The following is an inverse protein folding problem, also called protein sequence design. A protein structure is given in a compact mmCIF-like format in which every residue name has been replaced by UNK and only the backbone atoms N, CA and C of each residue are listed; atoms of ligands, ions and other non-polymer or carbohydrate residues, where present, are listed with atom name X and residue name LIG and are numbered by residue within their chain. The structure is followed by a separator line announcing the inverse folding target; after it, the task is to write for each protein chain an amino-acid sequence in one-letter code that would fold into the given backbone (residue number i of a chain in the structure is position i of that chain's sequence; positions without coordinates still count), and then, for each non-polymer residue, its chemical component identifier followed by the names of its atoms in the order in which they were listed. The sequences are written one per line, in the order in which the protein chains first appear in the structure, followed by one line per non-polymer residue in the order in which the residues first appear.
data_IF_100564219484
#
_entry.id   IF_100564219484
#
_cell.length_a   1.000
_cell.length_b   1.000
_cell.length_c   1.000
_cell.angle_alpha   90.00
_cell.angle_beta   90.00
_cell.angle_gamma   90.00
#
_symmetry.space_group_name_H-M   'P 1'
#
loop_
_entity.id
_entity.type
_entity.pdbx_description
1 polymer ?
#
# COMPACT_ATOMS: atom_id res chain seq x y z
N UNK A 1 33.63 -27.08 21.88
CA UNK A 1 32.29 -27.42 20.68
C UNK A 1 32.16 -26.07 20.15
N UNK A 2 32.29 -25.78 18.85
CA UNK A 2 31.29 -24.38 18.66
C UNK A 2 30.37 -24.50 17.58
N UNK A 3 28.97 -24.35 18.43
CA UNK A 3 27.80 -24.56 17.55
C UNK A 3 27.41 -22.97 16.91
N UNK A 4 27.77 -23.05 15.35
CA UNK A 4 27.79 -22.04 14.33
C UNK A 4 26.38 -21.76 14.65
N UNK A 5 26.16 -20.56 15.22
CA UNK A 5 24.72 -20.51 15.11
C UNK A 5 24.15 -19.06 14.29
N UNK A 6 25.15 -19.28 13.29
CA UNK A 6 24.55 -18.57 12.29
C UNK A 6 24.38 -19.28 10.78
N UNK A 7 23.41 -19.72 10.75
CA UNK A 7 23.05 -19.36 8.79
C UNK A 7 21.27 -19.58 9.17
N UNK A 8 20.63 -18.07 9.63
CA UNK A 8 19.52 -17.58 8.91
C UNK A 8 19.26 -18.29 7.80
N UNK A 9 18.51 -18.74 7.04
CA UNK A 9 17.90 -19.05 5.91
C UNK A 9 17.15 -17.74 5.19
N UNK A 10 17.68 -16.80 5.25
CA UNK A 10 16.82 -15.40 4.44
C UNK A 10 16.25 -15.81 3.16
N UNK A 11 15.04 -16.73 3.54
CA UNK A 11 14.42 -16.48 2.41
C UNK A 11 13.83 -15.10 1.95
N UNK A 12 15.05 -14.88 0.65
CA UNK A 12 14.57 -13.52 -0.01
C UNK A 12 13.14 -13.56 -0.71
N UNK A 13 12.18 -12.79 -0.59
CA UNK A 13 10.85 -13.41 -1.39
C UNK A 13 11.52 -12.93 -2.72
N UNK A 14 11.67 -13.28 -3.80
CA UNK A 14 11.89 -12.96 -5.00
C UNK A 14 10.44 -13.03 -5.84
N UNK A 15 10.05 -11.07 -5.62
CA UNK A 15 9.27 -10.72 -6.70
C UNK A 15 9.46 -10.75 -8.16
N UNK A 16 8.38 -11.53 -8.36
CA UNK A 16 8.50 -12.07 -9.92
C UNK A 16 7.83 -10.71 -11.13
N UNK A 17 7.28 -9.62 -9.38
CA UNK A 17 6.22 -8.44 -10.95
C UNK A 17 5.89 -7.89 -9.73
N UNK A 18 5.74 -6.01 -9.47
CA UNK A 18 5.23 -5.67 -8.48
C UNK A 18 3.47 -5.91 -8.30
N UNK A 19 3.56 -6.13 -6.94
CA UNK A 19 1.98 -6.05 -6.87
C UNK A 19 0.84 -4.99 -6.07
N UNK A 20 0.00 -4.76 -6.67
CA UNK A 20 -1.05 -3.63 -6.23
C UNK A 20 -2.18 -3.79 -5.64
N UNK A 21 -2.56 -3.62 -4.53
CA UNK A 21 -3.53 -4.28 -3.76
C UNK A 21 -4.48 -2.85 -3.53
N UNK A 22 -5.77 -2.50 -3.73
CA UNK A 22 -6.75 -1.90 -3.54
C UNK A 22 -7.36 -2.33 -2.04
N UNK A 23 -7.48 -1.11 -1.38
CA UNK A 23 -8.33 -1.59 0.09
C UNK A 23 -9.39 -0.22 0.07
N UNK A 24 -10.34 -0.69 0.26
CA UNK A 24 -11.69 0.35 0.64
C UNK A 24 -11.59 0.53 2.42
N UNK A 25 -11.43 1.99 2.80
CA UNK A 25 -10.97 2.42 4.38
C UNK A 25 -12.38 2.97 4.44
N UNK A 26 -13.11 3.31 5.83
CA UNK A 26 -13.94 4.61 5.98
C UNK A 26 -13.32 5.94 6.70
N UNK A 27 -11.90 5.91 7.15
CA UNK A 27 -11.23 7.06 7.60
C UNK A 27 -9.77 6.77 6.76
N UNK A 28 -9.69 7.53 5.58
CA UNK A 28 -8.35 7.59 4.89
C UNK A 28 -7.26 8.23 5.52
N UNK A 29 -7.34 9.43 6.60
CA UNK A 29 -6.38 10.23 6.97
C UNK A 29 -5.51 9.38 8.22
N UNK A 30 -6.61 8.50 8.82
CA UNK A 30 -5.91 7.39 9.97
C UNK A 30 -5.09 6.54 9.26
N UNK A 31 -5.73 5.78 7.70
CA UNK A 31 -4.77 5.08 7.68
C UNK A 31 -3.79 5.47 6.61
N UNK A 32 -3.63 6.36 5.74
CA UNK A 32 -2.48 7.35 5.17
C UNK A 32 -1.27 7.34 6.46
N UNK A 33 -1.62 7.84 7.72
CA UNK A 33 -0.70 7.94 9.25
C UNK A 33 0.25 6.58 9.36
N UNK A 34 -1.13 5.26 9.54
CA UNK A 34 -0.86 4.38 9.74
C UNK A 34 0.16 3.29 8.61
N UNK A 35 0.06 3.84 7.63
CA UNK A 35 0.91 3.02 6.49
C UNK A 35 1.99 3.58 6.24
N UNK A 36 2.11 5.80 6.47
CA UNK A 36 3.26 6.05 6.18
C UNK A 36 4.22 5.72 7.54
N UNK A 37 3.65 6.43 8.79
CA UNK A 37 4.17 6.78 9.71
C UNK A 37 4.83 4.80 10.97
N UNK A 38 3.96 3.80 10.87
CA UNK A 38 4.35 2.81 11.47
C UNK A 38 4.67 2.01 10.54
N UNK A 39 4.47 1.60 8.96
CA UNK A 39 5.02 0.93 7.85
C UNK A 39 5.66 1.21 7.25
N UNK A 40 6.51 2.73 7.21
CA UNK A 40 7.23 3.41 6.36
C UNK A 40 6.88 3.43 5.17
N UNK A 41 5.72 3.25 4.82
CA UNK A 41 5.61 3.69 2.73
C UNK A 41 5.09 4.87 2.97
N UNK A 42 5.71 5.21 1.44
CA UNK A 42 5.37 6.49 1.13
C UNK A 42 4.77 6.98 0.09
N UNK A 43 4.03 8.13 0.59
CA UNK A 43 2.90 8.57 -0.43
C UNK A 43 3.27 9.03 -1.35
N UNK A 44 2.71 8.39 -2.82
CA UNK A 44 3.14 8.45 -4.36
C UNK A 44 2.13 9.73 -4.89
N UNK A 45 0.52 9.45 -4.33
CA UNK A 45 -0.58 9.99 -5.10
C UNK A 45 -1.33 10.27 -4.20
N UNK A 46 -2.52 11.73 -4.48
CA UNK A 46 -3.34 11.50 -4.06
C UNK A 46 -4.43 12.04 -4.88
N UNK A 47 -5.53 11.06 -5.19
CA UNK A 47 -6.58 11.90 -6.22
C UNK A 47 -8.17 11.72 -5.55
N UNK A 48 -8.48 13.04 -5.86
CA UNK A 48 -10.08 13.13 -6.08
C UNK A 48 -10.79 12.77 -6.93
N UNK A 49 -11.89 11.75 -6.57
CA UNK A 49 -12.76 11.04 -7.84
C UNK A 49 -14.26 11.82 -7.32
N UNK A 50 -14.71 12.51 -8.43
CA UNK A 50 -16.17 13.22 -7.82
C UNK A 50 -17.18 12.26 -8.55
N UNK A 51 -18.74 12.55 -7.76
CA UNK A 51 -19.42 11.53 -7.57
C UNK A 51 -19.85 11.18 -8.84
N UNK A 52 -19.77 12.38 -10.19
CA UNK A 52 -20.21 11.48 -11.53
C UNK A 52 -18.97 10.53 -11.99
N UNK A 53 -18.04 10.57 -12.07
CA UNK A 53 -17.05 9.78 -12.27
C UNK A 53 -17.28 7.99 -11.73
N UNK A 54 -17.50 8.40 -10.11
CA UNK A 54 -17.89 7.38 -9.27
C UNK A 54 -18.31 6.67 -9.61
N UNK A 55 -19.74 7.28 -9.84
CA UNK A 55 -20.80 6.64 -10.53
C UNK A 55 -20.65 5.79 -11.61
N UNK A 56 -20.05 5.88 -12.71
CA UNK A 56 -19.38 5.21 -13.80
C UNK A 56 -18.80 3.80 -13.44
N UNK A 57 -17.94 4.35 -12.26
CA UNK A 57 -17.11 3.37 -12.10
C UNK A 57 -17.76 2.03 -11.22
N UNK A 58 -18.79 2.36 -10.53
CA UNK A 58 -19.67 2.20 -9.88
C UNK A 58 -19.33 1.63 -7.70
N UNK A 59 -18.05 2.46 -7.85
CA UNK A 59 -17.25 1.99 -6.30
C UNK A 59 -17.91 3.08 -5.32
N UNK A 60 -18.62 4.43 -5.39
CA UNK A 60 -19.23 4.52 -4.80
C UNK A 60 -20.54 5.52 -5.42
N UNK A 61 -21.53 6.06 -4.56
CA UNK A 61 -22.69 7.20 -4.72
C UNK A 61 -22.19 8.92 -5.01
N UNK A 62 -21.00 8.87 -3.97
CA UNK A 62 -20.76 10.28 -3.48
C UNK A 62 -19.40 10.90 -3.96
N UNK A 63 -18.47 9.86 -4.33
CA UNK A 63 -16.72 9.79 -5.04
C UNK A 63 -16.56 8.99 -3.70
N UNK A 64 -15.14 9.57 -4.17
CA UNK A 64 -13.79 8.97 -2.90
C UNK A 64 -12.64 9.74 -3.41
N UNK A 65 -11.99 9.74 -2.30
CA UNK A 65 -10.51 9.75 -2.36
C UNK A 65 -9.80 8.67 -2.71
N UNK A 66 -8.58 8.86 -3.86
CA UNK A 66 -7.52 7.27 -3.96
C UNK A 66 -6.62 7.85 -3.31
N UNK A 67 -5.38 7.53 -2.82
CA UNK A 67 -4.39 7.38 -1.99
C UNK A 67 -3.58 6.27 -2.54
N UNK A 68 -2.49 6.12 -3.24
CA UNK A 68 -1.36 5.82 -4.12
C UNK A 68 -0.13 5.71 -2.82
N UNK A 69 -0.10 4.39 -2.13
CA UNK A 69 1.29 4.53 -1.05
C UNK A 69 2.08 3.21 -1.52
N UNK A 70 2.92 3.14 -1.49
CA UNK A 70 4.24 2.47 -1.73
C UNK A 70 5.43 1.98 -1.02
N UNK A 71 5.53 0.41 -1.12
CA UNK A 71 6.81 0.26 0.20
C UNK A 71 7.88 0.29 -0.49
N UNK A 72 8.95 0.60 0.64
CA UNK A 72 10.40 1.00 0.73
C UNK A 72 11.12 0.18 0.00
N UNK A 73 10.58 -0.49 -0.86
CA UNK A 73 11.70 -1.98 -1.16
C UNK A 73 11.41 -1.57 -2.86
N UNK A 74 11.36 -0.67 -3.11
CA UNK A 74 11.50 -0.15 -4.75
C UNK A 74 10.71 -1.43 -5.71
N UNK A 75 9.51 -1.49 -5.19
CA UNK A 75 8.67 -2.53 -5.94
C UNK A 75 8.10 -0.81 -7.06
N UNK A 76 8.67 -1.63 -8.28
CA UNK A 76 8.65 -0.87 -9.71
C UNK A 76 8.27 -1.75 -10.85
#
# INVERSE_FOLDING_TARGET
MSVDATKRIETVIKTISPLEVGICVNNLEQMISFYNEVLGFQLVSQIEVEAGKSKETGFTKGGYTIVRLQTNYGER
#
